data_IF_418473618297
#
_entry.id   IF_418473618297
#
_cell.length_a   1.000
_cell.length_b   1.000
_cell.length_c   1.000
_cell.angle_alpha   90.00
_cell.angle_beta   90.00
_cell.angle_gamma   90.00
#
_symmetry.space_group_name_H-M   'P 1'
#
loop_
_entity.id
_entity.type
_entity.pdbx_description
1 polymer ?
#
# COMPACT_ATOMS: atom_id res chain seq x y z
N UNK A 1 15.50 -16.76 -0.70
CA UNK A 1 13.53 -16.26 -1.83
C UNK A 1 13.45 -15.19 -1.13
N UNK A 2 13.68 -14.01 -2.33
CA UNK A 2 13.39 -13.02 -1.93
C UNK A 2 11.90 -12.37 -2.06
N UNK A 3 11.26 -11.87 -1.00
CA UNK A 3 9.77 -11.59 -1.06
C UNK A 3 9.58 -10.55 -2.29
N UNK A 4 8.82 -10.91 -3.56
CA UNK A 4 8.54 -9.76 -4.23
C UNK A 4 8.32 -8.29 -4.12
N UNK A 5 7.28 -8.48 -2.92
CA UNK A 5 7.26 -7.51 -2.17
C UNK A 5 7.97 -6.31 -1.36
N UNK A 6 9.20 -7.21 -1.02
CA UNK A 6 10.23 -6.59 -0.54
C UNK A 6 11.39 -6.05 -1.48
N UNK A 7 11.17 -6.17 -2.79
CA UNK A 7 12.16 -5.95 -3.70
C UNK A 7 12.02 -4.14 -3.42
N UNK A 8 13.31 -3.65 -3.29
CA UNK A 8 13.48 -2.23 -2.95
C UNK A 8 13.91 -1.64 -4.43
N UNK A 9 14.17 -2.37 -5.45
CA UNK A 9 14.34 -1.86 -6.77
C UNK A 9 13.39 -2.47 -7.68
N UNK A 10 12.03 -2.82 -7.62
CA UNK A 10 11.18 -3.42 -8.07
C UNK A 10 10.05 -2.30 -8.18
N UNK A 11 9.09 -2.46 -8.90
CA UNK A 11 8.45 -1.92 -9.57
C UNK A 11 6.88 -2.21 -8.97
N UNK A 12 6.04 -1.28 -8.11
CA UNK A 12 5.12 -1.45 -7.54
C UNK A 12 3.82 -1.00 -8.24
N UNK A 13 2.43 -1.15 -7.33
CA UNK A 13 1.18 -0.28 -8.00
C UNK A 13 0.46 -0.47 -6.52
N UNK A 14 -0.12 0.50 -6.87
CA UNK A 14 -1.15 0.78 -5.46
C UNK A 14 -2.68 0.95 -5.86
N UNK A 15 -2.99 -0.41 -5.51
CA UNK A 15 -4.40 -0.85 -6.10
C UNK A 15 -5.38 -0.06 -4.97
N UNK A 16 -6.93 -0.05 -5.12
CA UNK A 16 -7.98 0.11 -4.05
C UNK A 16 -9.08 -0.69 -4.79
N UNK A 17 -9.46 -1.14 -3.57
CA UNK A 17 -10.98 -1.73 -4.00
C UNK A 17 -12.03 -0.69 -3.66
N UNK A 18 -13.28 -0.96 -4.10
CA UNK A 18 -14.62 -0.64 -4.07
C UNK A 18 -14.53 -0.09 -2.19
N UNK A 19 -14.13 -0.83 -1.29
CA UNK A 19 -14.02 -0.33 0.11
C UNK A 19 -13.00 0.45 0.85
N UNK A 20 -12.37 1.12 -0.78
CA UNK A 20 -11.64 2.26 -0.18
C UNK A 20 -10.22 1.60 0.34
N UNK A 21 -9.49 0.30 0.54
CA UNK A 21 -8.68 -0.45 1.36
C UNK A 21 -7.97 -0.51 -0.08
N UNK A 22 -6.05 0.03 0.47
CA UNK A 22 -5.22 0.51 -0.40
C UNK A 22 -4.11 -1.46 -0.09
N UNK A 23 -3.79 -1.93 -1.38
CA UNK A 23 -3.17 -2.86 -1.03
C UNK A 23 -1.84 -2.24 -2.57
N UNK A 24 -0.75 -2.90 -1.75
CA UNK A 24 0.32 -3.12 -2.39
C UNK A 24 0.58 -4.00 -3.34
N UNK A 25 0.70 -3.83 -4.87
CA UNK A 25 0.83 -4.93 -6.23
C UNK A 25 2.07 -4.76 -6.77
N UNK A 26 3.13 -5.92 -6.75
CA UNK A 26 4.28 -6.24 -7.90
C UNK A 26 4.01 -6.25 -8.84
N UNK A 27 4.58 -5.46 -10.02
CA UNK A 27 4.19 -5.53 -11.38
C UNK A 27 4.95 -7.10 -12.05
N UNK A 28 5.81 -7.34 -11.29
CA UNK A 28 6.50 -8.63 -11.32
C UNK A 28 5.55 -10.00 -11.11
N UNK A 29 4.41 -9.46 -10.00
CA UNK A 29 3.43 -11.13 -9.80
C UNK A 29 2.79 -10.99 -11.10
N UNK A 30 2.32 -10.30 -11.75
CA UNK A 30 1.33 -10.44 -12.92
C UNK A 30 0.10 -9.46 -13.33
N UNK A 31 -0.62 -9.99 -13.62
CA UNK A 31 -2.35 -8.45 -13.82
C UNK A 31 -2.65 -8.69 -12.58
N UNK A 32 -3.19 -7.47 -12.47
CA UNK A 32 -4.24 -7.10 -11.55
C UNK A 32 -5.44 -7.82 -11.17
N UNK A 33 -5.69 -8.26 -10.05
CA UNK A 33 -7.09 -9.32 -9.56
C UNK A 33 -8.20 -8.23 -9.83
N UNK A 34 -9.29 -9.04 -10.87
CA UNK A 34 -10.65 -8.71 -10.99
C UNK A 34 -11.23 -7.61 -9.61
N UNK A 35 -12.20 -6.39 -9.59
CA UNK A 35 -12.47 -5.51 -8.57
C UNK A 35 -10.98 -5.26 -7.66
N UNK A 36 -10.00 -4.83 -8.24
CA UNK A 36 -9.30 -3.99 -7.42
C UNK A 36 -8.80 -3.02 -8.95
N UNK A 37 -8.59 -1.80 -8.38
CA UNK A 37 -8.59 -0.64 -9.63
C UNK A 37 -7.04 0.35 -8.93
N UNK A 38 -5.83 -0.13 -9.95
CA UNK A 38 -4.72 0.91 -9.88
C UNK A 38 -5.14 2.38 -9.44
N UNK A 39 -4.61 2.98 -8.28
CA UNK A 39 -4.80 4.36 -8.13
C UNK A 39 -3.50 5.06 -8.17
N UNK A 40 -2.14 4.34 -8.48
CA UNK A 40 -1.28 4.72 -7.97
C UNK A 40 -0.01 3.81 -8.72
N UNK A 41 1.16 4.42 -9.19
CA UNK A 41 1.93 3.51 -10.21
C UNK A 41 1.69 3.45 -11.37
N UNK A 42 2.64 2.36 -12.27
CA UNK A 42 3.92 1.64 -11.85
C UNK A 42 5.12 2.86 -11.26
N UNK A 43 5.34 2.30 -9.98
CA UNK A 43 7.00 3.24 -9.32
C UNK A 43 7.39 2.74 -8.42
N UNK A 44 8.55 3.02 -7.77
CA UNK A 44 9.48 2.38 -6.92
C UNK A 44 8.66 1.74 -5.54
N UNK A 45 9.08 1.34 -5.00
CA UNK A 45 8.12 0.97 -3.30
C UNK A 45 8.26 1.86 -2.47
N UNK A 46 9.10 3.02 -1.82
CA UNK A 46 9.19 4.01 -0.86
C UNK A 46 7.97 5.51 -1.83
N UNK A 47 7.97 5.60 -3.27
CA UNK A 47 6.84 6.10 -3.97
C UNK A 47 5.36 5.85 -3.81
N UNK A 48 5.38 4.62 -3.79
CA UNK A 48 3.79 3.65 -3.89
C UNK A 48 3.17 3.84 -1.97
N UNK A 49 4.53 3.35 -0.70
CA UNK A 49 4.18 3.66 0.28
C UNK A 49 4.11 5.26 0.75
N UNK A 50 4.54 6.27 0.32
CA UNK A 50 4.00 7.44 0.37
C UNK A 50 2.99 7.57 -0.47
N UNK A 51 2.83 7.35 -0.89
CA UNK A 51 1.12 7.82 -1.70
C UNK A 51 0.14 6.94 -0.90
N UNK A 52 -0.18 5.86 -0.43
CA UNK A 52 -0.43 4.93 0.86
C UNK A 52 -0.53 5.49 1.82
N UNK A 53 0.42 6.16 2.58
CA UNK A 53 0.47 7.20 3.64
C UNK A 53 -0.42 8.24 3.60
N UNK A 54 0.02 8.74 2.43
CA UNK A 54 -1.21 10.27 1.90
C UNK A 54 -2.35 10.11 1.48
N UNK A 55 -2.45 8.85 1.25
CA UNK A 55 -4.18 8.67 0.68
C UNK A 55 -4.96 7.90 1.60
N UNK A 56 -4.53 7.32 2.60
CA UNK A 56 -5.16 6.48 3.36
C UNK A 56 -4.76 7.38 5.13
N UNK A 57 -5.38 8.28 4.90
CA UNK A 57 -5.31 9.11 5.87
C UNK A 57 -5.95 8.66 7.50
N UNK A 58 -6.31 7.35 7.20
CA UNK A 58 -7.24 7.06 7.85
C UNK A 58 -6.46 5.58 8.47
N UNK A 59 -5.35 5.09 8.83
CA UNK A 59 -5.29 4.36 8.84
C UNK A 59 -5.41 3.23 10.26
N UNK A 60 -5.97 3.56 11.11
CA UNK A 60 -6.35 3.09 12.36
C UNK A 60 -7.44 2.19 12.10
N UNK A 61 -7.33 0.62 12.68
CA UNK A 61 -8.43 0.45 13.57
C UNK A 61 -8.75 1.29 14.74
N UNK A 62 -9.80 2.16 14.91
CA UNK A 62 -9.96 2.93 15.73
C UNK A 62 -9.43 2.86 17.39
N UNK A 63 -9.26 1.18 17.75
CA UNK A 63 -8.21 0.84 18.83
C UNK A 63 -6.73 1.18 19.02
N UNK A 64 -6.15 1.70 17.80
CA UNK A 64 -4.68 1.36 18.12
C UNK A 64 -4.06 2.85 18.35
N UNK A 65 -4.61 4.19 18.19
CA UNK A 65 -4.22 5.17 18.10
C UNK A 65 -4.42 5.59 19.71
N UNK A 66 -5.13 5.21 20.85
CA UNK A 66 -5.17 5.65 21.95
C UNK A 66 -3.85 4.87 23.15
N UNK A 67 -2.66 4.30 21.97
CA UNK A 67 -1.48 3.88 22.32
C UNK A 67 -0.45 4.38 22.34
N UNK A 68 -0.08 5.03 20.83
CA UNK A 68 0.76 6.11 20.64
C UNK A 68 1.02 7.39 21.35
N UNK A 69 -0.25 7.69 22.07
CA UNK A 69 -0.27 9.35 22.70
C UNK A 69 0.37 9.34 24.01
N UNK A 70 0.38 8.22 24.37
CA UNK A 70 1.12 7.67 25.73
C UNK A 70 2.64 7.05 25.68
N UNK A 71 3.49 7.69 24.90
CA UNK A 71 4.93 7.72 24.65
C UNK A 71 5.74 9.39 24.45
N UNK A 72 5.03 10.38 25.47
CA UNK A 72 6.29 11.41 25.56
C UNK A 72 5.73 12.45 26.52
#
# INVERSE_FOLDING_TARGET
>A
MTNPFDDEDGTFLVLTNDENQHSLWPQTWGAVPGGWTTVHGPADRQTCLDYVEKNWTDMRPASLVRSIESAS
#
